data_IF_467645560022
#
_entry.id   IF_467645560022
#
_cell.length_a   1.000
_cell.length_b   1.000
_cell.length_c   1.000
_cell.angle_alpha   90.00
_cell.angle_beta   90.00
_cell.angle_gamma   90.00
#
_symmetry.space_group_name_H-M   'P 1'
#
loop_
_entity.id
_entity.type
_entity.pdbx_description
1 polymer ?
#
# COMPACT_ATOMS: atom_id res chain seq x y z
N UNK A 1 12.03 28.57 6.66
CA UNK A 1 12.41 28.13 4.68
C UNK A 1 11.78 27.63 4.12
N UNK A 2 10.86 28.29 3.20
CA UNK A 2 9.48 27.48 2.90
C UNK A 2 10.24 26.82 1.45
N UNK A 3 10.14 25.61 1.37
CA UNK A 3 10.43 24.54 0.24
C UNK A 3 9.76 24.75 -0.75
N UNK A 4 9.89 24.93 -1.86
CA UNK A 4 8.95 25.69 -3.47
C UNK A 4 7.82 24.38 -3.50
N UNK A 5 6.51 24.75 -3.55
CA UNK A 5 5.70 24.41 -4.69
C UNK A 5 5.94 23.63 -5.67
N UNK A 6 6.11 22.23 -5.82
CA UNK A 6 6.14 21.71 -7.24
C UNK A 6 4.42 21.60 -8.54
N UNK A 7 4.70 23.39 -8.99
CA UNK A 7 3.38 23.58 -9.25
C UNK A 7 3.03 22.61 -10.57
N UNK A 8 2.55 21.85 -10.84
CA UNK A 8 2.50 21.09 -12.12
C UNK A 8 2.57 19.29 -11.91
N UNK A 9 2.89 18.80 -10.88
CA UNK A 9 2.99 17.81 -9.98
C UNK A 9 1.77 17.09 -9.50
N UNK A 10 0.70 15.73 -10.23
CA UNK A 10 0.20 15.01 -9.07
C UNK A 10 0.69 15.44 -7.78
N UNK A 11 -0.68 14.74 -6.74
CA UNK A 11 0.43 14.68 -5.76
C UNK A 11 0.58 13.14 -5.36
N UNK A 12 1.97 13.02 -4.33
CA UNK A 12 2.39 11.45 -4.12
C UNK A 12 1.05 10.78 -3.86
N UNK A 13 1.33 9.69 -4.05
CA UNK A 13 -0.03 8.62 -3.89
C UNK A 13 0.24 7.47 -3.20
N UNK A 14 0.16 7.20 -2.22
CA UNK A 14 -0.19 6.45 -1.67
C UNK A 14 -1.25 5.11 -1.72
N UNK A 15 -0.83 3.80 -1.96
CA UNK A 15 -1.78 2.86 -2.05
C UNK A 15 -1.64 2.08 -0.68
N UNK A 16 -2.79 1.99 0.11
CA UNK A 16 -3.27 0.69 0.68
C UNK A 16 -3.54 0.14 0.60
N UNK A 17 -3.31 -1.31 1.01
CA UNK A 17 -4.05 -2.61 0.26
C UNK A 17 -4.30 -3.10 1.76
N UNK A 18 -6.22 -3.53 2.27
CA UNK A 18 -6.79 -3.77 3.16
C UNK A 18 -7.62 -5.32 3.35
N UNK A 19 -7.24 -6.00 4.46
CA UNK A 19 -7.97 -7.20 4.16
C UNK A 19 -8.80 -7.46 5.22
N UNK A 20 -9.22 -6.48 5.97
CA UNK A 20 -10.49 -6.12 6.77
C UNK A 20 -11.23 -5.15 7.23
N UNK A 21 -12.63 -4.86 7.03
CA UNK A 21 -12.88 -3.60 7.36
C UNK A 21 -12.94 -2.54 8.38
N UNK A 22 -12.34 -3.58 9.60
CA UNK A 22 -12.05 -2.81 11.03
C UNK A 22 -10.22 -2.81 10.80
N UNK A 23 -9.55 -3.08 9.90
CA UNK A 23 -8.16 -2.39 9.85
C UNK A 23 -7.53 -1.81 8.60
N UNK A 24 -8.00 -0.57 8.66
CA UNK A 24 -7.87 0.38 7.51
C UNK A 24 -6.34 0.83 8.31
N UNK A 25 -5.78 2.41 7.48
CA UNK A 25 -4.54 2.83 8.04
C UNK A 25 -4.00 3.02 9.08
N UNK A 26 -4.99 3.41 10.22
CA UNK A 26 -4.73 4.64 10.94
C UNK A 26 -3.60 5.53 11.01
N UNK A 27 -2.62 5.61 12.24
CA UNK A 27 -1.83 6.63 11.72
C UNK A 27 -1.51 6.81 10.28
N UNK A 28 -0.56 5.40 9.89
CA UNK A 28 -0.08 5.84 8.75
C UNK A 28 -0.67 6.26 7.51
N UNK A 29 -2.44 6.18 7.61
CA UNK A 29 -3.06 7.49 6.28
C UNK A 29 -2.96 8.64 6.43
N UNK A 30 -3.13 8.85 8.31
CA UNK A 30 -3.39 10.01 8.88
C UNK A 30 -1.82 10.79 8.48
N UNK A 31 -1.01 10.29 8.96
CA UNK A 31 0.55 10.90 8.83
C UNK A 31 0.33 10.87 7.27
N UNK A 32 0.41 10.02 6.21
CA UNK A 32 0.50 10.48 4.95
C UNK A 32 -0.35 11.24 4.34
N UNK A 33 -1.63 11.31 4.85
CA UNK A 33 -2.40 12.71 4.47
C UNK A 33 -1.92 14.12 4.89
N UNK A 34 -1.19 13.40 6.18
CA UNK A 34 -0.59 14.95 6.56
C UNK A 34 0.72 16.04 5.82
N UNK A 35 1.49 14.61 5.15
CA UNK A 35 2.24 15.11 4.50
C UNK A 35 2.11 15.63 3.22
N UNK A 36 0.95 15.66 2.89
CA UNK A 36 0.13 16.00 1.00
C UNK A 36 -0.25 14.82 0.64
N UNK A 37 0.28 13.73 0.72
CA UNK A 37 -0.07 12.64 0.15
C UNK A 37 -1.63 12.17 -0.52
N UNK A 38 -1.78 11.83 -1.36
CA UNK A 38 -3.45 11.11 -1.77
C UNK A 38 -3.08 9.59 -1.09
N UNK A 39 -4.03 9.27 -0.52
CA UNK A 39 -4.16 7.62 0.07
C UNK A 39 -5.59 7.12 -0.80
N UNK A 40 -5.27 6.35 -1.70
CA UNK A 40 -5.80 5.50 -2.08
C UNK A 40 -6.02 4.23 -1.15
N UNK A 41 -6.99 3.90 -1.19
CA UNK A 41 -7.67 2.80 -0.12
C UNK A 41 -8.42 1.93 -0.77
N UNK A 42 -7.74 0.23 -1.14
CA UNK A 42 -8.32 -0.67 -1.49
C UNK A 42 -8.53 -1.64 -0.76
N UNK A 43 -9.90 -2.52 -0.89
CA UNK A 43 -10.48 -3.62 -0.03
C UNK A 43 -9.72 -5.34 -0.79
N UNK A 44 -9.78 -6.32 0.07
CA UNK A 44 -9.79 -7.81 -0.39
C UNK A 44 -10.82 -7.78 -1.98
N UNK A 45 -11.72 -7.23 -1.95
CA UNK A 45 -12.90 -7.25 -3.34
C UNK A 45 -12.34 -6.45 -4.05
N UNK A 46 -11.07 -5.51 -3.97
CA UNK A 46 -10.60 -4.17 -5.08
C UNK A 46 -9.86 -5.11 -6.05
N UNK A 47 -9.75 -4.79 -7.27
CA UNK A 47 -8.36 -5.14 -8.25
C UNK A 47 -7.06 -4.96 -7.36
N UNK A 48 -6.09 -5.19 -7.51
CA UNK A 48 -4.76 -4.83 -7.49
C UNK A 48 -4.33 -3.97 -7.86
N UNK A 49 -4.05 -2.98 -8.03
CA UNK A 49 -3.07 -1.74 -8.84
C UNK A 49 -2.30 -1.95 -9.89
N UNK A 50 -2.62 -1.23 -10.40
CA UNK A 50 -1.15 -0.88 -11.24
C UNK A 50 -0.31 0.29 -10.15
N UNK A 51 1.28 -0.02 -10.61
CA UNK A 51 2.36 1.14 -9.92
C UNK A 51 2.52 1.91 -10.90
N UNK A 52 2.35 2.23 -11.71
CA UNK A 52 2.34 3.63 -12.31
C UNK A 52 1.51 4.80 -11.90
N UNK A 53 2.62 5.79 -11.53
CA UNK A 53 2.15 6.94 -10.45
C UNK A 53 1.97 6.46 -8.94
N UNK A 54 1.84 5.55 -8.70
CA UNK A 54 2.16 4.89 -7.06
C UNK A 54 3.29 5.21 -6.55
N UNK A 55 3.38 6.20 -5.33
CA UNK A 55 4.68 6.57 -4.90
C UNK A 55 5.25 5.85 -3.88
N UNK A 56 4.57 4.95 -2.88
CA UNK A 56 4.33 4.10 -2.20
C UNK A 56 3.38 3.72 -1.81
N UNK A 57 3.59 1.89 -1.29
CA UNK A 57 2.52 0.96 -1.19
C UNK A 57 2.74 0.41 0.42
N UNK A 58 1.42 0.05 0.76
CA UNK A 58 1.19 -0.03 2.41
C UNK A 58 0.47 -1.29 2.03
N UNK A 59 0.86 -2.83 2.66
CA UNK A 59 -0.22 -3.90 2.82
C UNK A 59 -0.16 -4.26 4.17
N UNK A 60 -1.57 -3.92 4.86
CA UNK A 60 -2.12 -4.15 5.93
C UNK A 60 -2.24 -5.30 6.54
N UNK A 61 -2.52 -5.42 7.96
CA UNK A 61 -2.66 -6.97 8.41
C UNK A 61 -4.05 -7.54 7.86
N UNK A 62 -4.56 -8.65 7.97
CA UNK A 62 -6.16 -9.48 8.01
C UNK A 62 -6.33 -11.13 9.18
N UNK A 63 -7.14 -11.13 9.01
CA UNK A 63 -7.64 -12.32 9.73
C UNK A 63 -6.79 -14.12 8.81
N UNK A 64 -6.56 -13.69 7.19
CA UNK A 64 -5.67 -14.63 6.80
C UNK A 64 -4.40 -15.28 6.93
N UNK A 65 -4.46 -16.40 6.67
CA UNK A 65 -3.45 -17.38 7.09
C UNK A 65 -2.35 -17.52 5.69
N UNK A 66 -1.22 -16.44 6.29
CA UNK A 66 -0.36 -16.93 4.87
C UNK A 66 0.16 -18.06 4.05
N UNK A 67 -0.13 -19.26 4.73
CA UNK A 67 -0.20 -20.80 4.42
C UNK A 67 -1.40 -21.07 3.72
N UNK A 68 -2.67 -20.31 3.59
CA UNK A 68 -3.76 -20.99 3.00
C UNK A 68 -3.60 -20.94 1.44
N UNK A 69 -4.62 -21.87 1.08
CA UNK A 69 -4.37 -21.63 -0.61
C UNK A 69 -5.64 -20.59 -0.78
N UNK A 70 -4.81 -19.35 -0.80
CA UNK A 70 -5.20 -18.19 -1.11
C UNK A 70 -4.69 -17.58 -2.50
N UNK A 71 -5.79 -17.26 -3.53
CA UNK A 71 -5.21 -16.49 -5.06
C UNK A 71 -4.79 -15.38 -4.74
N UNK A 72 -5.51 -14.89 -3.90
CA UNK A 72 -5.48 -13.18 -4.06
C UNK A 72 -3.96 -12.82 -3.35
N UNK A 73 -3.72 -13.51 -2.03
CA UNK A 73 -2.68 -13.09 -1.38
C UNK A 73 -1.16 -13.55 -2.01
N UNK A 74 -1.03 -14.56 -3.04
CA UNK A 74 -0.08 -14.65 -4.03
C UNK A 74 -0.10 -14.15 -5.07
N UNK A 75 -1.82 -13.31 -5.37
CA UNK A 75 -1.27 -11.96 -6.54
C UNK A 75 -0.58 -10.91 -5.40
N UNK A 76 -0.92 -10.61 -4.43
CA UNK A 76 -0.35 -9.55 -3.68
C UNK A 76 1.15 -9.59 -3.33
N UNK A 77 2.11 -10.82 -3.01
CA UNK A 77 3.29 -11.05 -3.42
C UNK A 77 3.92 -10.93 -4.46
N UNK A 78 3.36 -10.89 -5.53
CA UNK A 78 3.78 -10.78 -7.25
C UNK A 78 3.73 -9.19 -7.19
N UNK A 79 2.47 -8.59 -6.64
CA UNK A 79 2.84 -6.95 -6.54
C UNK A 79 3.78 -6.65 -5.67
N UNK A 80 4.25 -6.88 -4.55
CA UNK A 80 5.27 -6.59 -3.42
C UNK A 80 6.58 -6.96 -4.21
N UNK A 81 6.75 -7.85 -4.58
CA UNK A 81 7.91 -8.01 -5.61
C UNK A 81 8.13 -7.21 -6.55
N UNK A 82 7.56 -7.13 -7.23
CA UNK A 82 7.40 -5.89 -8.47
C UNK A 82 7.88 -4.68 -7.74
N UNK A 83 6.89 -4.26 -6.59
CA UNK A 83 7.12 -2.64 -6.04
C UNK A 83 8.27 -2.36 -5.66
N UNK A 84 9.39 -3.42 -4.94
CA UNK A 84 10.41 -3.89 -5.10
C UNK A 84 11.67 -3.46 -5.52
N UNK A 85 11.11 -3.99 -6.70
CA UNK A 85 12.30 -4.52 -7.66
C UNK A 85 12.19 -3.49 -8.35
N UNK A 86 10.91 -1.99 -8.51
CA UNK A 86 10.85 -0.74 -9.22
C UNK A 86 11.50 0.09 -8.35
N UNK A 87 11.90 -0.11 -6.82
CA UNK A 87 12.62 0.58 -6.04
C UNK A 87 11.39 1.42 -4.92
N UNK A 88 10.13 1.19 -5.14
CA UNK A 88 9.09 1.31 -4.51
C UNK A 88 9.05 1.51 -3.01
N UNK A 89 8.79 2.63 -1.98
CA UNK A 89 8.98 1.99 -0.48
C UNK A 89 7.81 1.54 -0.31
N UNK A 90 7.84 0.25 0.59
CA UNK A 90 6.97 -0.55 0.73
C UNK A 90 6.96 -0.83 2.43
N UNK A 91 5.08 -1.26 2.78
CA UNK A 91 5.37 -1.14 4.06
C UNK A 91 4.21 -2.53 4.48
N UNK A 92 4.81 -3.43 4.59
CA UNK A 92 3.97 -4.54 5.21
C UNK A 92 3.59 -4.40 6.81
N UNK A 93 2.11 -4.69 7.47
CA UNK A 93 1.82 -4.22 8.33
C UNK A 93 1.23 -6.02 8.68
N UNK A 94 1.80 -6.50 9.86
CA UNK A 94 1.20 -8.00 10.64
C UNK A 94 1.32 -9.24 9.00
N UNK A 95 -0.06 -9.43 8.69
CA UNK A 95 0.01 -10.30 7.41
C UNK A 95 0.95 -9.47 6.40
N UNK A 96 0.32 -8.36 6.24
CA UNK A 96 1.39 -7.72 4.96
C UNK A 96 2.90 -7.88 5.24
N UNK A 97 3.23 -7.65 6.21
CA UNK A 97 5.14 -7.83 6.65
C UNK A 97 5.45 -9.48 6.28
N UNK A 98 4.46 -10.43 6.33
CA UNK A 98 4.62 -12.25 6.29
C UNK A 98 4.60 -11.91 4.56
N UNK A 99 3.60 -11.63 3.93
CA UNK A 99 3.74 -11.40 2.71
C UNK A 99 4.95 -10.93 2.04
N UNK A 100 5.50 -9.91 2.17
CA UNK A 100 6.54 -9.17 1.65
C UNK A 100 8.29 -10.07 2.55
N UNK A 101 8.24 -11.26 3.32
CA UNK A 101 9.62 -11.72 3.63
C UNK A 101 9.63 -12.69 2.85
#
# INVERSE_FOLDING_TARGET
>A
MTEPAVEGSRPPMLVVIEHAEDEGPGLIGEIATGFGMQVRRLSAADPLPALDGVTALVVMGGPQSVHAPDRRLRDEVVLLHEAVTRGLPVLGVCLGAQLAA
#
